data_IF_122105429102
#
_entry.id   IF_122105429102
#
_cell.length_a   1.000
_cell.length_b   1.000
_cell.length_c   1.000
_cell.angle_alpha   90.00
_cell.angle_beta   90.00
_cell.angle_gamma   90.00
#
_symmetry.space_group_name_H-M   'P 1'
#
loop_
_entity.id
_entity.type
_entity.pdbx_description
1 polymer ?
#
# COMPACT_ATOMS: atom_id res chain seq x y z
N UNK A 1 178.11 22.81 23.84
CA UNK A 1 177.86 24.13 24.37
C UNK A 1 176.47 24.09 23.64
N UNK A 2 176.10 25.04 22.85
CA UNK A 2 174.89 25.64 22.22
C UNK A 2 174.60 24.65 21.65
N UNK A 3 175.04 23.77 20.71
CA UNK A 3 173.95 22.54 20.20
C UNK A 3 173.33 21.63 21.16
N UNK A 4 173.52 21.67 22.31
CA UNK A 4 173.02 20.16 23.08
C UNK A 4 171.63 21.30 23.52
N UNK A 5 171.91 22.78 23.90
CA UNK A 5 170.65 23.31 24.57
C UNK A 5 169.77 23.09 23.63
N UNK A 6 169.90 23.84 22.04
CA UNK A 6 169.02 23.20 21.01
C UNK A 6 168.80 22.20 21.12
N UNK A 7 169.29 21.38 21.21
CA UNK A 7 168.82 20.05 21.29
C UNK A 7 167.39 19.80 22.17
N UNK A 8 167.98 20.39 23.39
CA UNK A 8 166.67 20.07 24.46
C UNK A 8 165.64 21.14 24.19
N UNK A 9 165.82 22.46 23.71
CA UNK A 9 164.61 23.73 23.46
C UNK A 9 164.02 22.39 22.12
N UNK A 10 164.55 21.67 21.27
CA UNK A 10 163.93 21.42 20.29
C UNK A 10 162.76 19.89 20.88
N UNK A 11 163.79 19.35 21.64
CA UNK A 11 162.70 18.08 22.33
C UNK A 11 161.79 18.80 23.43
N UNK A 12 162.25 19.53 24.11
CA UNK A 12 160.58 20.27 24.89
C UNK A 12 159.44 20.68 23.93
N UNK A 13 160.38 21.64 22.86
CA UNK A 13 159.22 22.14 22.40
C UNK A 13 158.22 20.99 21.30
N UNK A 14 158.80 20.24 20.95
CA UNK A 14 158.14 18.68 20.09
C UNK A 14 157.75 17.81 21.21
N UNK A 15 157.72 18.28 22.27
CA UNK A 15 156.65 17.00 23.54
C UNK A 15 155.72 17.91 24.04
N UNK A 16 155.87 19.44 24.34
CA UNK A 16 154.37 20.67 24.26
C UNK A 16 153.66 19.94 22.94
N UNK A 17 154.52 20.45 21.49
CA UNK A 17 153.50 20.25 20.46
C UNK A 17 152.67 19.09 20.13
N UNK A 18 153.32 17.55 20.86
CA UNK A 18 152.87 16.73 20.97
C UNK A 18 151.77 16.53 21.57
N UNK A 19 151.58 17.23 23.08
CA UNK A 19 150.61 17.14 23.95
C UNK A 19 149.77 17.98 23.57
N UNK A 20 149.35 19.24 23.08
CA UNK A 20 148.84 19.73 21.95
C UNK A 20 147.69 19.27 21.22
N UNK A 21 148.47 18.34 20.16
CA UNK A 21 147.79 17.72 19.39
C UNK A 21 147.06 16.95 20.20
N UNK A 22 147.61 15.92 21.53
CA UNK A 22 146.53 14.93 21.90
C UNK A 22 145.46 15.91 22.64
N UNK A 23 145.83 17.15 23.13
CA UNK A 23 144.49 17.87 23.55
C UNK A 23 143.47 18.36 22.43
N UNK A 24 144.06 18.51 21.33
CA UNK A 24 143.29 19.55 20.05
C UNK A 24 142.84 18.05 19.62
N UNK A 25 142.75 16.53 19.69
CA UNK A 25 142.39 15.36 18.98
C UNK A 25 141.20 15.24 19.91
N UNK A 26 141.53 15.38 21.66
CA UNK A 26 140.34 15.00 22.11
C UNK A 26 139.33 16.17 22.37
N UNK A 27 139.83 17.22 22.18
CA UNK A 27 138.18 18.16 22.26
C UNK A 27 138.01 17.85 20.74
N UNK A 28 138.33 17.62 19.41
CA UNK A 28 137.84 17.44 18.58
C UNK A 28 137.05 16.10 18.63
N UNK A 29 137.08 15.42 19.55
CA UNK A 29 136.36 14.07 20.06
C UNK A 29 134.97 14.65 20.53
N UNK A 30 135.22 15.32 21.54
CA UNK A 30 134.29 15.84 22.52
C UNK A 30 133.08 17.05 21.25
N UNK A 31 133.65 17.47 20.67
CA UNK A 31 132.86 18.49 19.75
C UNK A 31 132.27 17.56 19.43
N UNK A 32 132.60 16.78 18.36
CA UNK A 32 131.78 15.62 17.21
C UNK A 32 130.57 15.30 18.58
N UNK A 33 130.94 14.30 19.03
CA UNK A 33 130.26 14.12 19.98
C UNK A 33 129.21 14.68 20.44
N UNK A 34 129.18 16.02 20.79
CA UNK A 34 128.20 17.23 21.11
C UNK A 34 127.48 17.10 19.63
N UNK A 35 128.31 17.32 18.80
CA UNK A 35 127.50 17.83 17.58
C UNK A 35 125.77 16.82 17.35
N UNK A 36 126.92 15.56 17.52
CA UNK A 36 126.59 13.98 16.91
C UNK A 36 124.73 14.36 18.31
N UNK A 37 124.62 14.48 19.14
CA UNK A 37 124.11 14.51 20.77
C UNK A 37 123.24 16.03 20.19
N UNK A 38 123.66 17.04 19.61
CA UNK A 38 123.21 18.12 19.05
C UNK A 38 121.94 17.48 18.09
N UNK A 39 122.11 16.99 17.03
CA UNK A 39 121.38 16.72 15.67
C UNK A 39 120.60 15.60 16.28
N UNK A 40 120.70 14.56 17.16
CA UNK A 40 119.76 13.79 17.59
C UNK A 40 118.45 14.46 18.39
N UNK A 41 118.89 15.52 19.22
CA UNK A 41 117.87 15.72 19.91
C UNK A 41 117.10 16.59 18.76
N UNK A 42 117.61 17.72 17.87
CA UNK A 42 116.96 18.52 17.04
C UNK A 42 115.85 17.37 15.84
N UNK A 43 116.63 16.06 15.63
CA UNK A 43 115.73 14.99 15.12
C UNK A 43 114.43 14.57 16.29
N UNK A 44 114.57 14.01 17.48
CA UNK A 44 113.56 14.39 17.93
C UNK A 44 112.37 15.16 18.22
N UNK A 45 113.00 16.40 18.43
CA UNK A 45 112.53 17.80 18.50
C UNK A 45 111.41 17.58 17.32
N UNK A 46 112.11 17.20 15.97
CA UNK A 46 111.23 17.52 14.94
C UNK A 46 109.93 16.60 14.68
N UNK A 47 110.33 15.27 15.32
CA UNK A 47 109.26 14.26 15.33
C UNK A 47 108.36 15.06 16.59
N UNK A 48 108.07 15.30 17.49
CA UNK A 48 107.63 15.49 18.95
C UNK A 48 106.80 16.66 18.13
N UNK A 49 107.31 17.71 17.17
CA UNK A 49 106.35 18.84 16.43
C UNK A 49 105.69 18.26 15.29
N UNK A 50 106.21 17.42 14.88
CA UNK A 50 105.48 16.52 13.41
C UNK A 50 103.72 15.91 14.51
N UNK A 51 104.02 14.95 15.23
CA UNK A 51 102.99 14.26 16.03
C UNK A 51 102.21 15.43 17.20
N UNK A 52 102.72 16.97 17.19
CA UNK A 52 101.82 17.77 18.03
C UNK A 52 100.92 18.17 16.92
N UNK A 53 101.12 18.80 15.86
CA UNK A 53 100.99 18.96 14.44
C UNK A 53 99.50 17.93 14.01
N UNK A 54 100.01 16.72 13.81
CA UNK A 54 99.15 15.74 13.63
C UNK A 54 98.05 15.64 14.67
N UNK A 55 98.76 15.82 16.14
CA UNK A 55 97.15 16.25 17.10
C UNK A 55 96.44 17.23 17.17
N UNK A 56 97.01 18.47 17.05
CA UNK A 56 96.14 19.48 16.76
C UNK A 56 95.45 19.53 15.99
N UNK A 57 95.35 18.90 14.64
CA UNK A 57 94.22 18.38 13.35
C UNK A 57 93.57 17.74 13.72
N UNK A 58 93.65 16.46 14.71
CA UNK A 58 92.39 15.64 15.31
C UNK A 58 92.02 16.16 16.28
N UNK A 59 92.44 17.17 17.22
CA UNK A 59 91.53 18.42 17.44
C UNK A 59 90.83 19.15 17.19
N UNK A 60 90.94 19.83 16.45
CA UNK A 60 90.28 20.45 14.96
C UNK A 60 89.17 19.46 14.48
N UNK A 61 89.17 18.96 14.05
CA UNK A 61 88.26 17.62 13.21
C UNK A 61 87.52 17.25 14.60
N UNK A 62 87.90 17.10 15.71
CA UNK A 62 86.79 16.59 17.36
C UNK A 62 86.05 17.78 17.24
N UNK A 63 86.69 19.07 17.20
CA UNK A 63 85.56 20.34 17.94
C UNK A 63 84.21 20.74 16.88
N UNK A 64 84.90 20.46 15.54
CA UNK A 64 83.65 20.32 13.82
C UNK A 64 82.96 19.34 14.72
N UNK A 65 83.38 18.11 14.96
CA UNK A 65 82.02 17.14 15.07
C UNK A 65 81.31 17.37 16.44
N UNK A 66 81.80 17.93 17.82
CA UNK A 66 80.96 18.72 18.75
C UNK A 66 80.41 19.52 18.38
N UNK A 67 80.54 20.63 17.45
CA UNK A 67 80.11 21.93 17.14
C UNK A 67 78.55 21.20 16.56
N UNK A 68 78.86 20.31 15.51
CA UNK A 68 77.84 19.76 14.73
C UNK A 68 76.37 18.77 15.70
N UNK A 69 77.56 18.17 16.56
CA UNK A 69 76.43 17.34 17.48
C UNK A 69 75.51 18.32 18.36
N UNK A 70 76.15 19.65 18.89
CA UNK A 70 75.85 20.22 19.71
C UNK A 70 74.65 21.26 19.19
N UNK A 71 74.71 21.12 17.40
CA UNK A 71 73.47 21.95 16.82
C UNK A 71 72.19 21.04 16.44
N UNK A 72 72.52 19.61 16.18
CA UNK A 72 71.62 18.31 15.88
C UNK A 72 71.05 18.08 17.73
N UNK A 73 71.62 18.55 18.66
CA UNK A 73 70.80 18.50 19.81
C UNK A 73 70.44 19.28 20.46
N UNK A 74 70.07 20.72 20.03
CA UNK A 74 69.05 21.16 19.62
C UNK A 74 68.42 21.71 18.66
N UNK A 75 68.57 21.12 17.64
CA UNK A 75 66.97 20.85 16.68
C UNK A 75 66.32 19.88 17.34
N UNK A 76 66.86 18.80 18.12
CA UNK A 76 65.95 17.78 18.37
C UNK A 76 65.30 18.64 19.74
N UNK A 77 65.79 18.92 20.78
CA UNK A 77 65.13 20.28 21.86
C UNK A 77 63.97 20.49 21.53
N UNK A 78 64.37 21.31 20.36
CA UNK A 78 62.78 22.10 19.41
C UNK A 78 61.92 21.17 18.93
N UNK A 79 62.54 19.74 18.40
CA UNK A 79 61.42 19.06 18.23
C UNK A 79 60.57 18.39 18.85
N UNK A 80 61.48 18.42 19.91
CA UNK A 80 60.66 17.42 21.02
C UNK A 80 59.71 18.46 21.58
N UNK A 81 60.10 19.74 21.73
CA UNK A 81 59.04 21.18 22.43
C UNK A 81 57.85 21.33 21.78
N UNK A 82 58.13 21.55 20.28
CA UNK A 82 56.69 21.54 19.42
C UNK A 82 56.00 20.34 20.00
N UNK A 83 56.89 19.11 19.53
CA UNK A 83 55.79 17.64 20.05
C UNK A 83 54.92 17.69 21.54
N UNK A 84 55.69 18.25 22.36
CA UNK A 84 55.30 17.92 23.62
C UNK A 84 53.70 19.71 23.70
N UNK A 85 53.89 20.54 23.10
CA UNK A 85 52.61 21.39 22.45
C UNK A 85 51.65 20.67 22.12
N UNK A 86 51.77 20.05 20.74
CA UNK A 86 50.86 19.55 19.78
C UNK A 86 49.85 18.44 21.20
N UNK A 87 51.36 17.32 21.57
CA UNK A 87 50.73 16.59 22.53
C UNK A 87 49.38 17.05 23.63
N UNK A 88 49.54 18.27 24.22
CA UNK A 88 48.80 19.12 25.35
C UNK A 88 47.81 19.98 24.13
N UNK A 89 47.93 20.06 23.15
CA UNK A 89 46.35 20.48 22.52
C UNK A 89 45.37 19.58 22.35
N UNK A 90 45.97 18.50 21.52
CA UNK A 90 45.47 17.20 21.66
C UNK A 90 44.72 16.46 22.66
N UNK A 91 45.07 16.83 23.86
CA UNK A 91 44.78 16.47 25.10
C UNK A 91 43.61 17.20 25.11
N UNK A 92 43.74 18.19 25.33
CA UNK A 92 42.76 19.05 25.44
C UNK A 92 41.08 19.33 24.98
N UNK A 93 41.74 18.88 23.30
CA UNK A 93 40.66 18.92 22.64
C UNK A 93 39.68 17.35 23.03
N UNK A 94 41.05 16.20 23.21
CA UNK A 94 40.27 15.37 23.33
C UNK A 94 39.07 15.23 24.76
N UNK A 95 39.69 16.07 25.80
CA UNK A 95 38.81 16.12 27.40
C UNK A 95 37.29 16.77 26.61
N UNK A 96 37.81 17.76 25.71
CA UNK A 96 36.60 18.60 25.57
C UNK A 96 35.95 18.01 24.47
N UNK A 97 36.18 16.89 23.22
CA UNK A 97 35.36 16.01 23.19
C UNK A 97 34.66 15.07 24.02
N UNK A 98 34.94 14.49 24.65
CA UNK A 98 34.56 13.36 25.59
C UNK A 98 33.61 14.06 26.46
N UNK A 99 33.83 15.41 27.03
CA UNK A 99 32.66 16.05 27.90
C UNK A 99 31.48 16.29 26.82
N UNK A 100 31.73 16.49 25.72
CA UNK A 100 30.56 16.65 24.83
C UNK A 100 30.06 15.43 24.23
N UNK A 101 30.60 14.21 24.37
CA UNK A 101 30.01 12.51 24.25
C UNK A 101 29.31 12.59 25.62
N UNK A 102 29.64 12.97 26.58
CA UNK A 102 29.28 12.78 27.96
C UNK A 102 28.07 13.45 27.86
N UNK A 103 27.67 15.15 27.22
CA UNK A 103 26.78 15.81 27.39
C UNK A 103 25.56 15.18 26.33
N UNK A 104 26.02 14.69 24.91
CA UNK A 104 24.92 14.10 23.80
C UNK A 104 24.65 12.50 24.66
N UNK A 105 25.00 12.34 25.32
CA UNK A 105 25.32 10.68 26.15
C UNK A 105 23.58 11.20 27.17
N UNK A 106 23.83 11.80 27.64
CA UNK A 106 22.95 12.62 28.93
C UNK A 106 21.36 12.64 27.90
N UNK A 107 21.56 13.86 27.41
CA UNK A 107 20.57 14.13 26.34
C UNK A 107 19.96 12.75 25.21
N UNK A 108 20.62 11.98 25.12
CA UNK A 108 20.10 10.58 24.69
C UNK A 108 19.36 9.93 25.56
N UNK A 109 19.88 10.05 26.95
CA UNK A 109 18.53 8.93 28.32
C UNK A 109 18.00 9.96 28.52
N UNK A 110 17.96 11.73 28.83
CA UNK A 110 16.61 12.05 28.92
C UNK A 110 15.81 12.21 27.64
N UNK A 111 16.27 11.91 26.45
CA UNK A 111 15.06 11.55 25.09
C UNK A 111 15.16 9.98 25.47
N UNK A 112 15.69 8.80 25.82
CA UNK A 112 14.90 7.95 25.93
C UNK A 112 13.86 7.73 26.99
N UNK A 113 14.57 8.84 28.42
CA UNK A 113 13.15 8.90 29.59
C UNK A 113 12.22 10.03 29.28
N UNK A 114 12.32 10.77 28.17
CA UNK A 114 11.06 11.55 27.76
C UNK A 114 10.16 10.57 26.84
N UNK A 115 10.71 9.72 26.16
CA UNK A 115 10.05 8.88 25.24
C UNK A 115 9.71 7.69 26.08
N UNK A 116 9.59 7.19 27.31
CA UNK A 116 8.82 6.79 28.67
C UNK A 116 8.19 7.59 29.42
N UNK A 117 8.15 9.03 28.91
CA UNK A 117 7.10 9.88 29.80
C UNK A 117 6.32 10.65 28.78
N UNK A 118 6.14 9.69 27.54
CA UNK A 118 4.90 10.11 26.62
C UNK A 118 4.23 9.30 27.39
N UNK A 119 3.29 10.35 28.43
CA UNK A 119 2.63 9.76 29.62
C UNK A 119 1.77 8.78 28.86
N UNK A 120 0.74 7.91 30.33
CA UNK A 120 -0.10 7.46 29.62
C UNK A 120 -1.50 8.20 29.48
N UNK A 121 -1.74 8.87 29.97
CA UNK A 121 -2.67 9.86 28.95
C UNK A 121 -2.26 10.07 27.64
N UNK A 122 -1.45 10.14 27.14
CA UNK A 122 -0.93 10.37 25.61
C UNK A 122 -1.22 8.71 24.95
N UNK A 123 -1.09 7.71 25.72
CA UNK A 123 -0.90 6.29 25.34
C UNK A 123 -2.68 6.24 25.29
N UNK A 124 -3.74 6.44 26.43
CA UNK A 124 -4.85 6.50 26.12
C UNK A 124 -5.48 7.30 25.68
N UNK A 125 -5.07 8.40 25.11
CA UNK A 125 -5.69 9.27 24.25
C UNK A 125 -5.71 8.45 22.73
N UNK A 126 -4.37 7.91 22.36
CA UNK A 126 -4.09 7.39 21.00
C UNK A 126 -5.01 6.05 21.22
N UNK A 127 -5.15 5.56 22.32
CA UNK A 127 -5.73 3.72 22.46
C UNK A 127 -7.20 4.38 22.30
N UNK A 128 -7.99 5.43 23.00
CA UNK A 128 -9.22 5.61 22.51
C UNK A 128 -10.00 6.55 20.89
N UNK A 129 -8.80 6.96 20.73
CA UNK A 129 -8.61 7.39 19.46
C UNK A 129 -9.12 5.91 18.31
N UNK A 130 -8.14 4.88 18.66
CA UNK A 130 -7.56 3.99 17.93
C UNK A 130 -9.67 3.02 18.00
N UNK A 131 -9.75 2.58 19.21
CA UNK A 131 -11.33 2.16 19.60
C UNK A 131 -12.33 2.74 19.49
N UNK A 132 -12.26 4.33 19.04
CA UNK A 132 -13.53 5.18 17.99
C UNK A 132 -13.63 4.77 16.47
N UNK A 133 -12.41 4.57 15.99
CA UNK A 133 -11.84 4.17 14.48
C UNK A 133 -12.54 2.86 14.42
N UNK A 134 -12.12 2.12 15.72
CA UNK A 134 -12.44 0.74 15.29
C UNK A 134 -13.90 0.57 15.34
N UNK A 135 -14.73 0.91 15.95
CA UNK A 135 -16.10 1.05 16.52
C UNK A 135 -16.91 1.37 14.85
N UNK A 136 -16.22 2.66 14.47
CA UNK A 136 -16.97 3.55 13.15
C UNK A 136 -16.89 2.31 12.20
N UNK A 137 -15.40 1.52 11.59
CA UNK A 137 -15.34 0.45 11.14
C UNK A 137 -16.53 -0.77 11.11
N UNK A 138 -16.25 -0.86 12.42
CA UNK A 138 -17.82 -1.84 12.82
C UNK A 138 -19.14 -1.71 12.22
N UNK A 139 -19.11 -0.70 12.85
CA UNK A 139 -20.98 0.53 12.23
C UNK A 139 -21.19 0.40 10.50
N UNK A 140 -19.83 0.91 9.81
CA UNK A 140 -19.90 0.96 8.53
C UNK A 140 -19.67 -0.68 7.95
N UNK A 141 -18.99 -1.61 8.87
CA UNK A 141 -19.58 -3.44 8.10
C UNK A 141 -20.23 -4.00 8.18
N UNK A 142 -21.14 -3.56 9.61
CA UNK A 142 -23.12 -3.65 9.95
C UNK A 142 -23.51 -2.77 8.61
N UNK A 143 -23.93 -2.00 8.40
CA UNK A 143 -24.64 -1.20 7.29
C UNK A 143 -24.52 -1.82 5.88
N UNK A 144 -23.00 -1.97 5.58
CA UNK A 144 -22.57 -2.92 4.61
C UNK A 144 -23.57 -4.62 4.04
N UNK A 145 -23.16 -4.49 5.05
CA UNK A 145 -23.98 -6.05 5.19
C UNK A 145 -25.48 -6.13 5.41
N UNK A 146 -26.05 -4.94 6.16
CA UNK A 146 -27.43 -4.65 6.02
C UNK A 146 -28.04 -4.71 4.21
N UNK A 147 -26.80 -3.63 3.63
CA UNK A 147 -26.96 -3.51 2.63
C UNK A 147 -27.02 -4.61 1.18
N UNK A 148 -26.25 -5.43 1.91
CA UNK A 148 -25.67 -6.98 1.04
C UNK A 148 -27.18 -7.40 1.02
N UNK A 149 -27.43 -7.97 2.09
CA UNK A 149 -29.20 -8.88 2.42
C UNK A 149 -30.16 -8.27 1.77
N UNK A 150 -30.41 -6.92 1.58
CA UNK A 150 -31.38 -6.53 0.95
C UNK A 150 -31.20 -6.44 -0.13
N UNK A 151 -30.11 -6.81 -0.89
CA UNK A 151 -30.20 -6.49 -2.29
C UNK A 151 -30.18 -8.21 -2.85
N UNK A 152 -29.40 -9.00 -2.29
CA UNK A 152 -30.07 -10.46 -2.17
C UNK A 152 -31.30 -10.81 -2.03
N UNK A 153 -32.27 -10.14 -1.43
CA UNK A 153 -33.57 -10.69 -0.83
C UNK A 153 -34.23 -9.59 -2.56
N UNK A 154 -33.95 -8.63 -2.89
CA UNK A 154 -34.15 -8.10 -4.12
C UNK A 154 -34.08 -8.81 -5.10
N UNK A 155 -33.30 -9.37 -5.42
CA UNK A 155 -32.54 -10.12 -6.58
C UNK A 155 -33.16 -11.47 -6.21
N UNK A 156 -33.59 -12.12 -5.40
CA UNK A 156 -34.34 -13.03 -5.22
C UNK A 156 -35.95 -13.23 -5.37
N UNK A 157 -36.02 -12.18 -4.95
CA UNK A 157 -37.84 -11.33 -5.47
C UNK A 157 -38.30 -11.44 -6.85
N UNK A 158 -37.22 -10.91 -7.69
CA UNK A 158 -37.17 -10.74 -8.93
C UNK A 158 -36.90 -11.74 -10.09
N UNK A 159 -36.21 -12.48 -9.62
CA UNK A 159 -35.80 -14.04 -10.03
C UNK A 159 -37.10 -14.69 -9.61
N UNK A 160 -37.98 -14.75 -8.90
CA UNK A 160 -39.18 -14.98 -8.57
C UNK A 160 -40.31 -14.72 -8.82
N UNK A 161 -40.24 -13.86 -9.71
CA UNK A 161 -41.42 -13.31 -10.27
C UNK A 161 -41.04 -14.16 -11.85
N UNK A 162 -40.38 -14.68 -12.37
CA UNK A 162 -40.67 -15.60 -13.53
C UNK A 162 -40.83 -17.05 -13.52
N UNK A 163 -41.82 -17.08 -12.83
CA UNK A 163 -42.07 -18.70 -12.66
C UNK A 163 -43.68 -18.71 -12.44
N UNK A 164 -44.04 -18.60 -13.80
CA UNK A 164 -45.55 -19.50 -14.64
C UNK A 164 -45.05 -20.39 -15.02
N UNK A 165 -44.41 -21.60 -14.92
CA UNK A 165 -44.72 -22.97 -15.09
C UNK A 165 -42.74 -23.15 -16.10
N UNK A 166 -42.31 -23.70 -15.54
CA UNK A 166 -41.55 -25.06 -15.75
C UNK A 166 -40.53 -26.47 -14.84
N UNK A 167 -41.71 -27.28 -14.77
CA UNK A 167 -41.32 -28.34 -14.23
C UNK A 167 -40.59 -29.34 -15.44
N UNK A 168 -39.09 -29.19 -15.41
CA UNK A 168 -38.65 -30.70 -15.77
C UNK A 168 -36.57 -30.36 -15.27
N UNK A 169 -36.42 -31.26 -15.05
CA UNK A 169 -35.31 -31.86 -13.99
C UNK A 169 -34.06 -31.46 -14.79
N UNK A 170 -33.20 -31.19 -13.63
CA UNK A 170 -31.33 -31.89 -13.65
C UNK A 170 -30.48 -31.54 -14.08
N UNK A 171 -29.65 -31.47 -13.03
CA UNK A 171 -28.24 -31.52 -12.81
C UNK A 171 -26.67 -29.93 -12.95
N UNK A 172 -26.43 -29.58 -11.92
CA UNK A 172 -25.45 -28.64 -12.12
C UNK A 172 -24.93 -28.49 -10.55
N UNK A 173 -24.26 -29.57 -10.28
CA UNK A 173 -23.09 -29.65 -9.46
C UNK A 173 -22.46 -28.63 -8.62
N UNK A 174 -22.94 -28.49 -7.10
CA UNK A 174 -21.93 -28.00 -6.46
C UNK A 174 -21.45 -26.51 -6.55
N UNK A 175 -22.13 -25.47 -6.27
CA UNK A 175 -21.26 -24.21 -5.46
C UNK A 175 -21.92 -23.69 -4.11
N UNK A 176 -21.45 -24.25 -3.20
CA UNK A 176 -21.82 -23.35 -1.44
C UNK A 176 -22.51 -22.44 -1.60
N UNK A 177 -24.00 -23.50 -0.68
CA UNK A 177 -24.11 -22.88 0.31
C UNK A 177 -23.78 -22.23 1.64
N UNK A 178 -23.14 -21.50 1.31
CA UNK A 178 -22.31 -21.00 2.36
C UNK A 178 -23.29 -19.40 2.90
N UNK A 179 -24.24 -20.26 3.78
CA UNK A 179 -24.33 -19.01 4.80
C UNK A 179 -23.53 -17.99 5.70
N UNK A 180 -23.39 -16.87 4.80
CA UNK A 180 -23.00 -15.69 5.54
C UNK A 180 -23.91 -15.13 5.91
N UNK A 181 -24.32 -15.74 7.62
CA UNK A 181 -25.16 -15.42 8.75
C UNK A 181 -24.47 -14.16 9.58
N UNK A 182 -23.30 -13.86 9.23
CA UNK A 182 -22.83 -12.98 10.06
C UNK A 182 -22.40 -11.63 9.43
N UNK A 183 -22.10 -10.28 9.58
CA UNK A 183 -21.31 -9.39 9.33
C UNK A 183 -19.66 -9.55 8.93
N UNK A 184 -19.38 -10.17 10.00
CA UNK A 184 -17.81 -10.96 9.63
C UNK A 184 -17.13 -11.65 8.37
N UNK A 185 -18.25 -12.19 7.69
CA UNK A 185 -17.95 -13.22 6.68
C UNK A 185 -18.33 -12.64 5.38
N UNK A 186 -18.26 -11.55 4.89
CA UNK A 186 -18.84 -10.99 3.87
C UNK A 186 -17.53 -10.50 2.82
N UNK A 187 -17.33 -11.76 1.64
CA UNK A 187 -15.97 -11.40 1.16
C UNK A 187 -15.95 -10.03 0.17
N UNK A 188 -14.89 -9.74 0.35
CA UNK A 188 -14.66 -8.01 -0.14
C UNK A 188 -15.38 -7.88 -1.89
N UNK A 189 -15.88 -7.22 -2.44
CA UNK A 189 -16.59 -7.47 -3.38
C UNK A 189 -18.06 -8.18 -3.54
N UNK A 190 -18.75 -8.58 -2.00
CA UNK A 190 -19.73 -9.01 -2.67
C UNK A 190 -20.97 -8.83 -2.87
N UNK A 191 -21.43 -7.76 -2.22
CA UNK A 191 -22.13 -6.55 -2.67
C UNK A 191 -21.98 -5.80 -4.10
N UNK A 192 -20.88 -6.24 -4.48
CA UNK A 192 -20.99 -5.35 -6.56
C UNK A 192 -21.01 -6.62 -6.76
N UNK A 193 -21.31 -7.72 -6.49
CA UNK A 193 -21.41 -9.05 -7.17
C UNK A 193 -22.63 -8.69 -6.86
N UNK A 194 -23.14 -8.85 -6.31
CA UNK A 194 -25.01 -8.79 -5.97
C UNK A 194 -25.38 -7.56 -6.50
N UNK A 195 -24.85 -6.41 -6.64
CA UNK A 195 -25.65 -5.36 -7.24
C UNK A 195 -25.75 -5.31 -8.86
N UNK A 196 -24.30 -6.27 -9.74
CA UNK A 196 -24.43 -6.20 -10.65
C UNK A 196 -25.40 -7.21 -11.25
N UNK A 197 -26.02 -8.73 -10.00
CA UNK A 197 -26.50 -9.52 -10.54
C UNK A 197 -28.31 -8.41 -10.93
N UNK A 198 -28.78 -7.52 -9.46
CA UNK A 198 -29.50 -7.14 -9.91
C UNK A 198 -29.91 -6.07 -10.68
N UNK A 199 -28.61 -5.46 -11.35
CA UNK A 199 -28.91 -4.94 -12.74
C UNK A 199 -29.39 -5.84 -14.12
N UNK A 200 -28.74 -6.99 -13.29
CA UNK A 200 -28.88 -7.56 -15.08
C UNK A 200 -30.14 -8.36 -14.83
N UNK A 201 -31.15 -8.47 -13.65
CA UNK A 201 -32.07 -9.10 -13.64
C UNK A 201 -33.33 -7.81 -13.95
N UNK A 202 -33.12 -6.58 -13.54
CA UNK A 202 -33.72 -5.90 -13.84
C UNK A 202 -33.87 -5.22 -15.39
N UNK A 203 -32.22 -5.44 -15.96
CA UNK A 203 -32.30 -4.84 -17.56
C UNK A 203 -32.94 -6.82 -18.22
N UNK A 204 -33.64 -7.61 -18.02
CA UNK A 204 -34.06 -8.79 -17.90
C UNK A 204 -35.54 -8.17 -18.06
N UNK A 205 -36.21 -8.05 -17.13
CA UNK A 205 -37.33 -7.52 -16.57
C UNK A 205 -38.08 -6.67 -17.92
N UNK A 206 -37.03 -5.75 -18.32
CA UNK A 206 -37.60 -4.47 -18.92
C UNK A 206 -37.47 -4.55 -20.07
N UNK A 207 -36.34 -5.76 -20.37
CA UNK A 207 -36.26 -6.55 -22.28
C UNK A 207 -37.80 -7.62 -22.48
N UNK A 208 -38.25 -7.87 -21.51
CA UNK A 208 -39.09 -8.86 -21.72
C UNK A 208 -40.55 -7.92 -21.54
N UNK A 209 -40.88 -7.21 -20.96
CA UNK A 209 -42.02 -6.06 -21.22
C UNK A 209 -42.13 -5.23 -22.21
N UNK A 210 -40.61 -5.11 -23.01
CA UNK A 210 -40.65 -4.03 -24.17
C UNK A 210 -41.71 -5.35 -25.29
N UNK A 211 -41.32 -6.19 -25.86
CA UNK A 211 -42.26 -7.15 -26.80
C UNK A 211 -43.36 -7.14 -26.73
N UNK A 212 -43.58 -7.26 -25.37
CA UNK A 212 -44.80 -7.31 -24.82
C UNK A 212 -45.94 -5.81 -25.06
N UNK A 213 -45.55 -5.08 -25.02
CA UNK A 213 -45.79 -3.77 -24.73
C UNK A 213 -46.09 -3.62 -25.87
N UNK A 214 -44.88 -3.14 -26.67
CA UNK A 214 -45.20 -3.24 -28.59
C UNK A 214 -45.99 -4.09 -29.09
N UNK A 215 -46.66 -5.26 -29.05
CA UNK A 215 -47.09 -6.02 -29.44
C UNK A 215 -48.77 -5.59 -29.03
N UNK A 216 -49.12 -5.44 -27.50
CA UNK A 216 -50.54 -4.37 -27.23
C UNK A 216 -50.52 -3.43 -27.69
N UNK A 217 -49.70 -2.59 -28.28
CA UNK A 217 -49.86 -1.43 -28.69
C UNK A 217 -50.35 -1.34 -30.34
N UNK A 218 -49.98 -2.59 -30.84
CA UNK A 218 -49.92 -3.02 -32.16
C UNK A 218 -51.49 -3.48 -32.38
N UNK A 219 -51.71 -4.37 -31.36
CA UNK A 219 -53.67 -4.92 -31.60
C UNK A 219 -54.37 -3.23 -31.39
N UNK A 220 -53.91 -2.58 -29.83
CA UNK A 220 -54.83 -1.48 -29.67
C UNK A 220 -55.28 -0.46 -30.41
N UNK A 221 -53.93 -0.40 -31.67
CA UNK A 221 -54.28 0.36 -32.72
C UNK A 221 -55.15 -0.21 -34.00
N UNK A 222 -54.92 -1.49 -33.83
CA UNK A 222 -56.08 -2.80 -35.01
C UNK A 222 -57.11 -2.38 -34.37
N UNK A 223 -57.79 -2.42 -33.10
CA UNK A 223 -58.80 -2.14 -32.49
C UNK A 223 -59.31 -0.75 -32.13
N UNK A 224 -58.32 0.31 -32.39
CA UNK A 224 -58.81 1.43 -32.63
C UNK A 224 -59.37 1.77 -33.92
N UNK A 225 -58.90 1.09 -35.27
CA UNK A 225 -59.08 1.42 -36.30
C UNK A 225 -60.50 0.44 -36.90
N UNK A 226 -60.67 -0.84 -36.47
CA UNK A 226 -61.93 -1.32 -36.13
C UNK A 226 -62.96 -0.58 -35.88
N UNK A 227 -62.98 -0.47 -34.19
CA UNK A 227 -63.74 0.52 -33.95
C UNK A 227 -64.07 1.88 -34.77
N UNK A 228 -63.08 2.75 -35.09
CA UNK A 228 -63.39 3.75 -36.27
C UNK A 228 -64.36 3.42 -37.64
N UNK A 229 -64.19 1.91 -37.88
CA UNK A 229 -64.65 1.59 -39.37
C UNK A 229 -65.77 1.13 -38.66
N UNK A 230 -66.67 0.46 -37.67
CA UNK A 230 -68.08 0.52 -36.65
C UNK A 230 -68.57 2.00 -36.52
N UNK A 231 -68.04 2.75 -36.19
CA UNK A 231 -68.59 3.91 -35.91
C UNK A 231 -68.88 5.01 -37.17
N UNK A 232 -68.20 4.84 -38.07
CA UNK A 232 -68.60 5.01 -39.58
C UNK A 232 -70.03 4.24 -40.05
N UNK A 233 -69.93 3.12 -39.85
CA UNK A 233 -71.21 2.37 -40.58
C UNK A 233 -72.49 2.61 -39.60
N UNK A 234 -71.90 3.33 -38.20
CA UNK A 234 -73.34 3.26 -37.24
C UNK A 234 -74.07 4.43 -37.19
N UNK A 235 -73.09 5.47 -37.84
CA UNK A 235 -73.52 6.63 -38.09
C UNK A 235 -74.16 6.99 -40.00
N UNK A 236 -74.41 6.01 -40.34
CA UNK A 236 -74.66 6.06 -41.75
C UNK A 236 -76.34 6.16 -41.71
N UNK A 237 -76.58 7.23 -41.02
CA UNK A 237 -78.75 8.22 -41.13
C UNK A 237 -79.22 7.34 -42.24
N UNK A 238 -79.00 7.27 -43.57
CA UNK A 238 -80.02 6.95 -44.59
C UNK A 238 -80.71 5.98 -44.37
N UNK A 239 -80.60 4.71 -44.35
CA UNK A 239 -81.61 3.82 -43.98
C UNK A 239 -82.44 4.16 -42.82
N UNK A 240 -82.16 4.68 -41.62
CA UNK A 240 -82.80 4.82 -40.52
C UNK A 240 -83.87 6.12 -41.04
N UNK A 241 -83.64 7.14 -41.85
CA UNK A 241 -84.66 8.69 -41.90
C UNK A 241 -85.34 7.87 -43.56
N UNK A 242 -85.20 6.54 -44.46
CA UNK A 242 -86.04 6.03 -44.95
C UNK A 242 -87.18 5.01 -44.43
N UNK A 243 -87.06 4.38 -43.14
CA UNK A 243 -87.90 4.16 -42.09
C UNK A 243 -88.86 4.70 -42.05
N UNK A 244 -88.32 6.18 -41.16
CA UNK A 244 -88.78 7.50 -40.78
C UNK A 244 -90.11 7.94 -41.69
N UNK A 245 -89.45 8.31 -42.66
CA UNK A 245 -90.69 9.13 -43.69
C UNK A 245 -91.48 7.75 -44.07
N UNK A 246 -91.40 6.73 -44.22
CA UNK A 246 -92.28 5.72 -44.50
C UNK A 246 -93.39 5.65 -43.63
N UNK A 247 -93.31 5.99 -42.20
CA UNK A 247 -94.03 5.90 -40.81
C UNK A 247 -95.23 7.31 -41.00
N UNK A 248 -94.34 8.33 -41.41
CA UNK A 248 -95.26 9.33 -41.30
C UNK A 248 -96.28 9.43 -42.90
N UNK A 249 -96.23 8.57 -43.93
CA UNK A 249 -96.88 8.51 -44.68
C UNK A 249 -97.95 7.90 -44.01
N UNK A 250 -97.95 6.57 -43.40
CA UNK A 250 -98.61 5.61 -43.29
C UNK A 250 -100.02 6.38 -42.14
N UNK A 251 -99.21 7.05 -41.43
CA UNK A 251 -100.03 7.57 -40.21
C UNK A 251 -101.07 9.15 -40.42
N UNK A 252 -100.67 9.43 -41.52
CA UNK A 252 -101.13 10.89 -42.38
C UNK A 252 -102.48 9.88 -42.90
N UNK A 253 -102.53 9.08 -43.31
CA UNK A 253 -103.33 8.17 -43.95
C UNK A 253 -104.63 7.52 -43.14
N UNK A 254 -104.07 7.33 -41.70
CA UNK A 254 -104.62 6.45 -40.65
C UNK A 254 -105.77 8.42 -40.62
N UNK A 255 -105.44 8.84 -40.71
CA UNK A 255 -105.72 10.47 -39.68
C UNK A 255 -107.23 11.00 -40.92
N UNK A 256 -107.45 10.52 -41.83
CA UNK A 256 -108.12 11.34 -43.18
C UNK A 256 -109.56 10.33 -42.58
N UNK A 257 -110.08 9.13 -42.30
CA UNK A 257 -111.06 8.12 -42.54
C UNK A 257 -112.13 9.17 -41.47
N UNK A 258 -113.34 9.64 -41.74
CA UNK A 258 -114.53 10.51 -41.09
C UNK A 258 -115.44 9.08 -40.81
N UNK A 259 -116.29 8.88 -39.53
CA UNK A 259 -116.83 7.92 -39.10
C UNK A 259 -118.41 8.39 -39.90
N UNK A 260 -119.37 7.23 -39.58
CA UNK A 260 -120.56 7.44 -40.36
C UNK A 260 -121.24 6.60 -39.38
N UNK A 261 -122.57 6.42 -38.83
CA UNK A 261 -122.92 5.51 -38.02
C UNK A 261 -124.08 4.29 -38.23
N UNK A 262 -124.28 3.45 -37.61
CA UNK A 262 -125.43 2.31 -37.68
C UNK A 262 -125.86 1.03 -39.03
N UNK A 263 -125.65 -0.14 -37.70
CA UNK A 263 -126.79 -1.28 -37.93
C UNK A 263 -126.22 -2.07 -39.07
N UNK A 264 -126.41 -3.36 -38.48
CA UNK A 264 -127.02 -4.81 -38.87
C UNK A 264 -126.22 -5.10 -40.38
N UNK A 265 -125.48 -6.24 -40.26
CA UNK A 265 -125.48 -7.61 -39.97
C UNK A 265 -125.12 -8.49 -39.60
N UNK A 266 -125.95 -9.67 -39.17
CA UNK A 266 -125.59 -11.19 -38.81
C UNK A 266 -125.24 -11.78 -39.92
N UNK A 267 -124.43 -12.81 -39.42
CA UNK A 267 -123.96 -14.08 -40.23
C UNK A 267 -122.75 -14.30 -40.23
N UNK A 268 -121.86 -15.00 -39.68
CA UNK A 268 -121.12 -16.52 -39.95
C UNK A 268 -120.08 -16.43 -40.87
N UNK A 269 -119.07 -16.84 -39.83
CA UNK A 269 -117.90 -17.73 -40.12
C UNK A 269 -117.62 -18.17 -38.56
N UNK A 270 -118.13 -18.75 -38.17
CA UNK A 270 -118.19 -20.22 -37.32
C UNK A 270 -117.34 -21.11 -38.33
N UNK A 271 -115.70 -21.29 -38.38
CA UNK A 271 -115.33 -22.46 -38.62
C UNK A 271 -113.83 -22.14 -38.30
N UNK A 272 -113.33 -21.57 -37.05
CA UNK A 272 -112.79 -23.21 -36.11
C UNK A 272 -112.97 -22.81 -35.07
N UNK A 273 -113.93 -23.44 -33.94
CA UNK A 273 -113.72 -24.82 -32.96
C UNK A 273 -112.54 -25.26 -32.73
N UNK A 274 -112.25 -25.11 -31.48
CA UNK A 274 -111.56 -26.15 -31.02
C UNK A 274 -110.71 -27.55 -31.40
N UNK A 275 -109.42 -28.11 -30.92
CA UNK A 275 -108.75 -27.84 -29.83
C UNK A 275 -107.45 -27.71 -30.00
N UNK A 276 -106.83 -27.13 -29.17
CA UNK A 276 -104.81 -27.16 -28.79
C UNK A 276 -105.06 -27.34 -27.08
N UNK A 277 -105.54 -28.16 -26.34
CA UNK A 277 -106.04 -28.01 -25.14
C UNK A 277 -104.38 -28.33 -24.94
N UNK A 278 -103.34 -28.13 -24.63
CA UNK A 278 -101.58 -28.73 -24.73
C UNK A 278 -100.75 -27.99 -24.21
N UNK A 279 -100.73 -26.27 -23.86
CA UNK A 279 -99.52 -25.68 -23.48
C UNK A 279 -99.84 -24.70 -22.25
N UNK A 280 -100.86 -25.01 -21.37
CA UNK A 280 -100.93 -24.08 -20.14
C UNK A 280 -100.74 -25.34 -18.79
N UNK A 281 -99.89 -26.52 -19.68
CA UNK A 281 -99.58 -27.23 -18.70
C UNK A 281 -97.59 -27.13 -18.51
N UNK A 282 -96.95 -26.21 -19.21
CA UNK A 282 -95.43 -26.36 -19.40
C UNK A 282 -94.73 -25.19 -19.03
N UNK A 283 -95.25 -23.89 -18.32
CA UNK A 283 -94.02 -22.83 -17.86
C UNK A 283 -94.68 -22.22 -16.69
N UNK A 284 -95.70 -23.03 -15.67
CA UNK A 284 -95.21 -22.99 -14.49
C UNK A 284 -94.24 -24.01 -13.75
N UNK A 285 -93.61 -24.52 -14.23
CA UNK A 285 -92.84 -25.62 -13.85
C UNK A 285 -90.57 -25.55 -13.78
N UNK A 286 -90.78 -23.78 -13.53
CA UNK A 286 -89.05 -23.81 -13.89
C UNK A 286 -88.83 -22.45 -13.21
N UNK A 287 -89.97 -22.15 -12.32
CA UNK A 287 -89.66 -21.28 -11.18
C UNK A 287 -90.19 -21.98 -9.59
N UNK A 288 -90.32 -23.43 -9.23
CA UNK A 288 -89.84 -23.63 -8.34
C UNK A 288 -89.18 -25.46 -8.17
N UNK A 289 -88.02 -25.34 -7.90
CA UNK A 289 -87.15 -26.29 -7.27
C UNK A 289 -85.74 -25.69 -7.74
N UNK A 290 -84.96 -24.74 -6.64
CA UNK A 290 -84.10 -26.14 -5.96
C UNK A 290 -83.83 -24.92 -4.49
N UNK A 291 -84.92 -24.56 -4.64
CA UNK A 291 -84.59 -24.01 -2.74
C UNK A 291 -85.24 -25.12 -1.70
N UNK A 292 -84.92 -26.07 -1.59
CA UNK A 292 -85.79 -27.05 -0.45
C UNK A 292 -84.64 -28.22 -0.57
N UNK A 293 -83.67 -28.63 -0.49
CA UNK A 293 -83.42 -29.82 -0.27
C UNK A 293 -82.08 -29.14 1.01
N UNK A 294 -82.80 -29.08 2.06
CA UNK A 294 -82.80 -28.92 3.51
C UNK A 294 -82.96 -30.21 3.93
N UNK A 295 -82.20 -31.08 4.88
CA UNK A 295 -82.61 -32.20 6.26
C UNK A 295 -82.91 -33.70 5.72
N UNK A 296 -81.69 -34.58 5.58
CA UNK A 296 -81.47 -35.90 6.66
C UNK A 296 -81.62 -37.17 5.40
N UNK A 297 -80.77 -37.29 5.07
CA UNK A 297 -80.36 -39.03 5.07
C UNK A 297 -78.78 -39.09 5.82
N UNK A 298 -79.36 -39.18 7.12
CA UNK A 298 -77.54 -39.48 8.15
C UNK A 298 -78.39 -40.70 9.41
N UNK A 299 -78.69 -41.49 8.66
CA UNK A 299 -79.19 -42.87 9.67
C UNK A 299 -78.91 -44.35 8.76
N UNK A 300 -77.71 -44.50 9.41
CA UNK A 300 -77.41 -45.30 10.60
C UNK A 300 -76.96 -47.09 10.13
N UNK A 301 -76.33 -47.69 10.21
CA UNK A 301 -75.71 -49.08 10.29
C UNK A 301 -74.41 -49.26 9.95
N UNK A 302 -73.52 -49.99 11.02
CA UNK A 302 -73.32 -50.10 12.54
C UNK A 302 -72.21 -51.02 12.42
N UNK A 303 -71.53 -50.14 13.41
CA UNK A 303 -70.16 -50.76 13.87
C UNK A 303 -70.34 -52.27 14.16
N UNK A 304 -68.78 -53.18 14.15
CA UNK A 304 -68.43 -53.67 15.66
C UNK A 304 -66.89 -53.48 15.59
N UNK A 305 -66.20 -53.11 16.75
CA UNK A 305 -65.46 -53.18 18.13
C UNK A 305 -65.01 -55.07 17.54
N UNK A 306 -63.56 -54.66 17.49
CA UNK A 306 -62.79 -55.12 18.28
C UNK A 306 -61.18 -55.47 17.73
N UNK A 307 -60.26 -55.16 18.57
CA UNK A 307 -58.99 -55.39 19.39
C UNK A 307 -58.02 -56.35 18.76
N UNK A 308 -57.06 -56.80 18.75
CA UNK A 308 -55.81 -57.67 18.97
C UNK A 308 -55.75 -58.64 17.42
N UNK A 309 -53.92 -58.23 17.26
CA UNK A 309 -53.14 -59.14 17.08
C UNK A 309 -51.94 -58.14 17.26
#
# INVERSE_FOLDING_TARGET
MQVHALKEDFREKNSSTNQHIIRLESLQAEIKMLSDRKRELEHRLSATLEENDLLQGTVEELQDRVLILERQGHDKDLQLHQSQLELQEVRLSYRQLQVKVEELTEERSLQSSAATSTSLLSEIEQSMEAEELEQEREQLRLQLWEAYCQVRYLCSHLRGNDSADSAVSTDSSMDESSETSSAKDVPAGSLRTALNDLKRLIQSIVDGVEPTVTLLSVEMTALKEERDRLRVTSEDKEPKEQLQKAIRDRDEAIAKQPVLPLERHSVTCILLSYPLQHVCFCIEQLKCNDAGKARRRLWSWNSPSARWT
#
